data_IF_748568878512
#
_entry.id   IF_748568878512
#
_cell.length_a   1.000
_cell.length_b   1.000
_cell.length_c   1.000
_cell.angle_alpha   90.00
_cell.angle_beta   90.00
_cell.angle_gamma   90.00
#
_symmetry.space_group_name_H-M   'P 1'
#
loop_
_entity.id
_entity.type
_entity.pdbx_description
1 polymer ?
#
# COMPACT_ATOMS: atom_id res chain seq x y z
N UNK A 1 22.98 14.71 -5.45
CA UNK A 1 21.42 14.73 -4.72
C UNK A 1 22.14 15.47 -3.29
N UNK A 2 22.75 15.11 -2.17
CA UNK A 2 23.30 15.62 -1.01
C UNK A 2 23.54 17.09 -0.73
N UNK A 3 23.98 17.43 -2.39
CA UNK A 3 24.86 19.08 -2.46
C UNK A 3 23.38 19.97 -2.93
N UNK A 4 22.68 19.49 -3.26
CA UNK A 4 20.88 20.04 -3.52
C UNK A 4 20.24 20.32 -2.49
N UNK A 5 19.94 19.33 -1.82
CA UNK A 5 19.85 18.80 -0.75
C UNK A 5 19.77 19.55 0.44
N UNK A 6 21.13 19.81 0.50
CA UNK A 6 22.18 20.90 1.75
C UNK A 6 21.42 22.35 1.46
N UNK A 7 21.95 22.28 0.30
CA UNK A 7 21.57 23.93 -0.35
C UNK A 7 19.98 24.28 -0.03
N UNK A 8 18.70 23.27 -0.22
CA UNK A 8 17.71 23.80 -0.02
C UNK A 8 17.68 23.74 1.19
N UNK A 9 17.92 23.06 2.26
CA UNK A 9 17.72 22.86 3.41
C UNK A 9 18.04 24.24 4.31
N UNK A 10 19.63 24.83 4.00
CA UNK A 10 19.85 25.87 4.41
C UNK A 10 19.16 27.13 3.63
N UNK A 11 18.16 27.38 2.68
CA UNK A 11 17.16 28.47 2.21
C UNK A 11 16.16 28.54 2.81
N UNK A 12 15.91 27.39 3.61
CA UNK A 12 14.28 27.06 4.04
C UNK A 12 14.31 28.15 5.47
N UNK A 13 13.57 29.35 4.86
CA UNK A 13 13.03 29.89 6.15
C UNK A 13 11.79 29.43 6.98
N UNK A 14 11.78 28.33 7.39
CA UNK A 14 11.24 28.15 8.49
C UNK A 14 10.64 28.70 9.78
N UNK A 15 9.09 29.23 9.70
CA UNK A 15 8.85 30.18 10.87
C UNK A 15 8.51 29.02 11.93
N UNK A 16 8.07 27.71 11.80
CA UNK A 16 7.34 26.91 12.56
C UNK A 16 7.69 25.58 12.23
N UNK A 17 7.71 24.36 13.07
CA UNK A 17 8.05 23.25 12.84
C UNK A 17 7.13 22.19 13.62
N UNK A 18 5.78 22.39 13.52
CA UNK A 18 4.99 22.07 14.29
C UNK A 18 4.89 20.22 14.39
N UNK A 19 5.23 20.05 13.11
CA UNK A 19 5.23 18.50 12.58
C UNK A 19 6.50 18.22 12.35
N UNK A 20 7.74 18.07 12.80
CA UNK A 20 8.96 18.72 12.55
C UNK A 20 9.79 18.04 11.00
N UNK A 21 9.33 16.21 11.39
CA UNK A 21 9.63 15.74 10.13
C UNK A 21 8.50 15.43 8.92
N UNK A 22 7.13 15.73 9.12
CA UNK A 22 6.45 16.09 8.12
C UNK A 22 6.72 17.74 7.53
N UNK A 23 6.58 18.54 8.30
CA UNK A 23 6.68 20.07 7.76
C UNK A 23 8.01 19.79 6.74
N UNK A 24 9.18 19.58 7.80
CA UNK A 24 10.05 19.16 7.01
C UNK A 24 10.36 18.63 5.41
N UNK A 25 9.07 17.82 5.51
CA UNK A 25 9.13 16.52 3.81
C UNK A 25 8.43 17.90 3.06
N UNK A 26 7.58 18.79 3.64
CA UNK A 26 6.49 19.31 3.06
C UNK A 26 7.14 20.72 2.19
N UNK A 27 8.46 21.23 3.25
CA UNK A 27 9.13 22.49 2.52
C UNK A 27 10.31 21.60 1.66
N UNK A 28 10.61 20.68 1.70
CA UNK A 28 11.75 20.17 0.80
C UNK A 28 10.89 19.82 -0.93
N UNK A 29 9.86 19.24 -0.59
CA UNK A 29 9.47 18.55 -1.72
C UNK A 29 7.54 19.60 -1.88
N UNK A 30 7.66 20.36 -2.68
CA UNK A 30 6.08 20.95 -2.84
C UNK A 30 5.25 19.65 -2.94
N UNK A 31 4.63 19.57 -2.31
CA UNK A 31 3.38 18.28 -2.68
C UNK A 31 2.57 18.82 -3.90
N UNK A 32 2.85 17.99 -5.10
CA UNK A 32 1.89 18.38 -6.48
C UNK A 32 0.71 17.07 -6.00
N UNK A 33 -0.57 17.59 -6.04
CA UNK A 33 -1.65 17.07 -5.78
C UNK A 33 -1.82 15.50 -6.59
N UNK A 34 -1.74 15.52 -7.74
CA UNK A 34 -1.62 14.51 -8.48
C UNK A 34 -0.77 13.39 -8.58
N UNK A 35 0.38 13.57 -7.82
CA UNK A 35 1.21 12.30 -7.53
C UNK A 35 0.97 11.66 -6.56
N UNK A 36 0.65 10.50 -6.56
CA UNK A 36 0.12 9.50 -4.97
C UNK A 36 1.45 9.06 -4.40
N UNK A 37 2.59 8.71 -4.83
CA UNK A 37 3.63 8.32 -5.04
C UNK A 37 4.56 9.09 -3.60
N UNK A 38 4.88 8.54 -2.41
CA UNK A 38 5.47 9.12 -1.75
C UNK A 38 7.06 9.41 -2.11
N UNK A 39 7.70 10.74 -1.66
CA UNK A 39 9.04 11.24 -1.79
C UNK A 39 10.14 10.60 -1.14
N UNK A 40 9.50 10.24 0.33
CA UNK A 40 10.38 9.49 1.10
C UNK A 40 9.71 8.42 1.79
N UNK A 41 10.84 7.69 2.51
CA UNK A 41 10.50 6.75 2.82
C UNK A 41 10.53 6.66 4.33
N UNK A 42 10.24 6.60 5.58
CA UNK A 42 10.11 6.61 6.54
C UNK A 42 10.89 5.23 7.61
N UNK A 43 11.67 5.13 7.88
CA UNK A 43 12.22 3.88 8.92
C UNK A 43 12.27 4.31 10.32
N UNK A 44 12.16 3.85 11.19
CA UNK A 44 12.31 3.69 12.95
C UNK A 44 13.74 2.47 13.08
N UNK A 45 13.89 1.65 12.55
CA UNK A 45 15.18 0.92 12.69
C UNK A 45 16.07 1.56 11.86
N UNK A 46 17.47 1.80 13.01
CA UNK A 46 18.61 2.08 12.94
C UNK A 46 19.55 1.14 11.82
N UNK A 47 19.12 -0.07 11.24
CA UNK A 47 19.37 -1.24 11.09
C UNK A 47 19.25 -0.54 9.37
N UNK A 48 17.90 -0.64 9.13
CA UNK A 48 17.71 -0.30 7.69
C UNK A 48 18.34 0.75 7.38
N UNK A 49 17.92 1.38 7.85
CA UNK A 49 18.80 3.36 8.14
C UNK A 49 20.65 3.27 7.16
N UNK A 50 21.08 2.37 7.87
CA UNK A 50 22.03 2.22 7.38
C UNK A 50 22.19 1.08 6.33
N UNK A 51 21.58 0.20 6.07
CA UNK A 51 21.44 -0.83 4.53
C UNK A 51 21.36 0.59 3.61
N UNK A 52 20.30 1.36 3.80
CA UNK A 52 19.96 2.17 2.23
C UNK A 52 21.01 3.24 2.76
N UNK A 53 22.27 3.75 3.52
CA UNK A 53 23.16 4.62 3.52
C UNK A 53 24.31 3.90 2.54
N UNK A 54 24.37 2.63 2.62
CA UNK A 54 25.16 1.80 1.96
C UNK A 54 24.82 1.30 0.26
N UNK A 55 23.52 1.64 0.35
CA UNK A 55 22.88 1.43 -1.07
C UNK A 55 23.19 2.91 -1.83
N UNK A 56 23.49 3.95 -1.19
CA UNK A 56 23.90 5.79 -1.69
C UNK A 56 22.75 6.12 -1.74
N UNK A 57 21.81 5.95 -0.88
CA UNK A 57 20.38 6.68 -0.83
C UNK A 57 20.83 7.85 0.37
N UNK A 58 20.44 8.93 0.98
CA UNK A 58 20.78 9.85 1.85
C UNK A 58 19.63 9.95 2.98
N UNK A 59 20.14 9.59 4.20
CA UNK A 59 19.58 9.78 5.23
C UNK A 59 19.05 10.92 5.89
N UNK A 60 18.05 11.37 6.52
CA UNK A 60 18.02 12.77 6.85
C UNK A 60 17.33 12.18 8.54
N UNK A 61 18.14 12.78 9.61
CA UNK A 61 17.62 12.44 10.56
C UNK A 61 16.99 13.86 11.10
N UNK A 62 15.64 14.42 11.57
CA UNK A 62 14.95 15.54 12.14
C UNK A 62 14.94 15.12 13.90
N UNK A 63 15.24 16.25 14.54
CA UNK A 63 15.59 16.29 16.07
C UNK A 63 13.77 16.40 16.71
N UNK A 64 13.93 15.41 17.70
CA UNK A 64 12.42 15.31 18.14
C UNK A 64 11.02 14.31 17.24
N UNK A 65 12.03 13.31 16.25
CA UNK A 65 11.43 12.90 15.72
C UNK A 65 11.81 11.56 15.76
N UNK A 66 10.72 9.97 15.73
CA UNK A 66 11.10 9.05 16.32
C UNK A 66 11.41 7.99 14.64
N UNK A 67 11.44 8.50 13.70
CA UNK A 67 12.03 8.14 12.59
C UNK A 67 13.04 8.80 12.06
N UNK A 68 13.54 8.14 10.89
CA UNK A 68 14.84 8.72 9.61
C UNK A 68 14.17 8.67 8.47
N UNK A 69 14.40 9.80 7.66
CA UNK A 69 13.53 9.97 6.59
C UNK A 69 14.87 9.61 5.33
N UNK A 70 14.24 8.64 3.92
CA UNK A 70 15.28 8.37 3.55
C UNK A 70 15.23 8.62 1.94
N UNK A 71 16.03 9.10 1.41
CA UNK A 71 15.47 10.00 -0.38
C UNK A 71 16.56 9.35 -0.80
N UNK A 72 16.73 9.26 -2.90
CA UNK A 72 15.64 9.36 -3.02
C UNK A 72 14.45 7.97 -2.89
N UNK A 73 13.27 7.65 -3.28
CA UNK A 73 12.58 6.47 -2.95
C UNK A 73 12.10 6.38 -4.26
N UNK A 74 12.08 4.84 -4.66
CA UNK A 74 11.27 4.39 -5.79
C UNK A 74 10.43 3.76 -5.12
N UNK A 75 8.78 3.25 -5.92
CA UNK A 75 7.93 2.47 -5.82
C UNK A 75 8.55 0.75 -4.82
N UNK A 76 9.59 0.58 -5.50
CA UNK A 76 9.91 -0.81 -5.12
C UNK A 76 10.68 -0.77 -3.90
N UNK A 77 11.28 0.61 -3.54
CA UNK A 77 11.37 0.41 -1.98
C UNK A 77 10.14 0.95 -1.23
N UNK A 78 9.34 0.96 -1.73
CA UNK A 78 8.09 0.78 -0.69
C UNK A 78 7.54 -0.45 -0.16
N UNK A 79 8.12 -1.69 -1.45
CA UNK A 79 7.70 -2.79 -1.25
C UNK A 79 8.70 -3.73 -0.30
N UNK A 80 9.83 -2.78 -0.53
CA UNK A 80 11.06 -3.36 0.18
C UNK A 80 10.70 -3.84 1.90
N UNK A 81 10.66 -4.72 2.87
CA UNK A 81 10.94 -4.65 4.09
C UNK A 81 12.37 -4.93 4.73
N UNK A 82 12.21 -4.39 6.29
CA UNK A 82 13.62 -3.89 6.77
C UNK A 82 14.49 -5.86 6.79
N UNK A 83 13.27 -6.49 7.10
CA UNK A 83 13.70 -8.03 7.57
C UNK A 83 14.63 -8.60 6.62
N UNK A 84 14.55 -8.26 4.96
CA UNK A 84 14.94 -8.73 3.54
C UNK A 84 16.64 -8.62 3.74
N UNK A 85 17.22 -7.56 4.45
CA UNK A 85 18.52 -7.44 4.43
C UNK A 85 18.88 -8.13 5.73
N UNK A 86 18.52 -9.18 6.34
CA UNK A 86 19.20 -10.33 6.97
C UNK A 86 19.30 -11.43 6.42
N UNK A 87 18.46 -11.65 5.36
CA UNK A 87 18.38 -13.12 4.62
C UNK A 87 19.29 -13.37 4.13
N UNK A 88 19.92 -14.45 3.32
CA UNK A 88 20.44 -14.84 2.65
C UNK A 88 20.32 -14.17 1.27
N UNK A 89 21.46 -14.11 0.42
CA UNK A 89 21.04 -12.78 -0.76
C UNK A 89 19.85 -13.96 -1.95
N UNK A 90 19.94 -15.06 -1.92
CA UNK A 90 19.08 -16.11 -2.89
C UNK A 90 17.85 -15.67 -2.00
N UNK A 91 17.56 -15.73 -0.76
CA UNK A 91 16.13 -15.71 -0.35
C UNK A 91 15.34 -14.26 -0.21
N UNK A 92 16.34 -13.19 -0.20
CA UNK A 92 15.99 -12.05 -0.05
C UNK A 92 15.72 -11.75 -1.38
N UNK A 93 16.54 -11.98 -2.53
CA UNK A 93 16.00 -11.93 -3.81
C UNK A 93 14.52 -12.61 -4.21
N UNK A 94 14.35 -13.70 -3.68
CA UNK A 94 13.12 -14.39 -3.98
C UNK A 94 11.66 -13.52 -3.86
N UNK A 95 12.32 -13.57 -2.23
CA UNK A 95 11.11 -12.54 -1.58
C UNK A 95 10.94 -11.14 -2.39
N UNK A 96 11.67 -10.46 -2.61
CA UNK A 96 11.44 -8.91 -3.53
C UNK A 96 11.01 -9.54 -4.95
N UNK A 97 11.06 -10.33 -4.93
CA UNK A 97 10.58 -10.77 -6.73
C UNK A 97 9.02 -11.21 -6.93
N UNK A 98 8.80 -12.11 -5.51
CA UNK A 98 7.32 -12.56 -4.87
C UNK A 98 6.62 -11.19 -4.75
N UNK A 99 6.93 -10.28 -4.11
CA UNK A 99 6.47 -9.26 -3.41
C UNK A 99 5.90 -8.79 -4.81
N UNK A 100 6.64 -8.28 -5.87
CA UNK A 100 6.51 -7.33 -6.90
C UNK A 100 5.53 -7.86 -7.85
N UNK A 101 5.79 -9.64 -8.20
CA UNK A 101 4.47 -10.36 -8.91
C UNK A 101 3.51 -9.72 -7.94
N UNK A 102 3.10 -10.21 -6.88
CA UNK A 102 2.12 -10.14 -6.22
C UNK A 102 1.41 -8.66 -6.23
N UNK A 103 1.97 -7.87 -5.96
CA UNK A 103 1.98 -5.92 -6.13
C UNK A 103 1.21 -5.61 -7.54
N UNK A 104 1.49 -6.12 -8.51
CA UNK A 104 1.42 -6.01 -9.56
C UNK A 104 0.10 -7.25 -10.06
N UNK A 105 0.00 -7.65 -9.36
CA UNK A 105 -0.81 -8.47 -9.71
C UNK A 105 -1.97 -8.49 -9.20
N UNK A 106 -1.64 -8.20 -7.95
CA UNK A 106 -3.13 -7.41 -7.20
C UNK A 106 -3.60 -6.12 -7.96
N UNK A 107 -2.97 -5.17 -8.58
CA UNK A 107 -3.43 -3.89 -9.45
C UNK A 107 -3.64 -4.47 -10.67
N UNK A 108 -3.86 -5.43 -11.37
CA UNK A 108 -4.26 -5.85 -12.43
C UNK A 108 -5.10 -6.81 -12.67
N UNK A 109 -5.40 -7.70 -11.61
CA UNK A 109 -6.00 -8.60 -11.37
C UNK A 109 -7.70 -8.75 -11.30
N UNK A 110 -7.91 -7.53 -10.40
CA UNK A 110 -9.44 -7.31 -10.62
C UNK A 110 -9.89 -6.21 -11.91
N UNK A 111 -9.21 -5.58 -12.60
CA UNK A 111 -8.86 -5.00 -13.88
C UNK A 111 -9.76 -5.74 -14.95
N UNK A 112 -8.54 -6.64 -14.87
CA UNK A 112 -8.74 -8.17 -15.96
C UNK A 112 -10.02 -8.53 -15.92
N UNK A 113 -10.14 -9.04 -14.57
CA UNK A 113 -11.18 -9.99 -14.46
C UNK A 113 -12.45 -9.33 -14.19
N UNK A 114 -12.83 -7.83 -14.46
CA UNK A 114 -14.07 -7.00 -15.05
C UNK A 114 -14.05 -6.86 -16.49
N UNK A 115 -12.81 -6.81 -17.07
CA UNK A 115 -12.52 -7.13 -18.34
C UNK A 115 -13.14 -8.13 -19.07
N UNK A 116 -12.63 -9.56 -18.59
CA UNK A 116 -13.23 -10.52 -18.99
C UNK A 116 -14.49 -10.66 -18.89
N UNK A 117 -15.65 -10.44 -17.99
CA UNK A 117 -16.38 -10.75 -17.69
C UNK A 117 -17.77 -9.79 -18.60
N UNK A 118 -17.20 -8.40 -18.70
CA UNK A 118 -17.93 -7.60 -19.80
C UNK A 118 -17.35 -8.29 -20.73
N UNK A 119 -16.12 -9.27 -21.73
CA UNK A 119 -16.10 -9.36 -22.84
C UNK A 119 -15.74 -11.00 -22.63
N UNK A 120 -17.06 -11.79 -22.53
CA UNK A 120 -16.60 -13.07 -22.38
C UNK A 120 -16.43 -13.98 -23.55
N UNK A 121 -16.43 -13.11 -24.64
CA UNK A 121 -15.83 -14.22 -25.85
C UNK A 121 -14.38 -13.87 -26.03
N UNK A 122 -14.11 -13.08 -24.88
CA UNK A 122 -12.41 -13.20 -24.72
C UNK A 122 -11.73 -14.19 -24.29
N UNK A 123 -12.78 -15.08 -23.32
CA UNK A 123 -12.27 -15.98 -21.99
C UNK A 123 -11.75 -17.05 -22.85
N UNK A 124 -10.64 -17.73 -22.83
CA UNK A 124 -10.15 -19.20 -23.09
C UNK A 124 -11.30 -20.19 -22.88
N UNK A 125 -11.61 -21.46 -23.12
CA UNK A 125 -12.35 -22.00 -22.82
C UNK A 125 -12.19 -22.44 -21.26
N UNK A 126 -10.84 -22.91 -21.19
CA UNK A 126 -10.56 -23.51 -19.56
C UNK A 126 -10.51 -22.55 -18.61
N UNK A 127 -11.09 -21.39 -19.01
CA UNK A 127 -11.18 -20.57 -17.90
C UNK A 127 -12.82 -19.96 -17.68
N UNK A 128 -13.37 -20.27 -18.52
CA UNK A 128 -15.23 -20.51 -18.27
C UNK A 128 -15.73 -20.63 -17.02
N UNK A 129 -14.93 -21.56 -16.35
CA UNK A 129 -15.54 -21.44 -15.06
C UNK A 129 -15.58 -20.29 -14.05
N UNK A 130 -14.77 -19.55 -14.67
CA UNK A 130 -14.84 -18.15 -13.88
C UNK A 130 -16.08 -17.51 -14.03
N UNK A 131 -16.87 -17.81 -14.99
CA UNK A 131 -18.09 -16.65 -15.72
C UNK A 131 -18.81 -16.78 -14.48
N UNK A 132 -19.16 -15.61 -14.24
CA UNK A 132 -20.81 -15.54 -13.16
C UNK A 132 -22.00 -15.78 -13.72
N UNK A 133 -22.42 -16.92 -13.55
CA UNK A 133 -23.67 -17.71 -14.24
C UNK A 133 -24.66 -17.28 -13.43
N UNK A 134 -25.34 -16.62 -12.33
CA UNK A 134 -26.37 -15.97 -11.51
C UNK A 134 -26.45 -14.85 -11.95
N UNK A 135 -28.20 -14.21 -11.99
CA UNK A 135 -28.55 -13.13 -12.28
C UNK A 135 -28.17 -11.82 -11.50
N UNK A 136 -27.65 -11.22 -11.55
CA UNK A 136 -26.78 -9.68 -10.80
C UNK A 136 -27.55 -9.20 -10.94
N UNK A 137 -27.58 -8.61 -9.97
CA UNK A 137 -28.45 -7.72 -9.38
C UNK A 137 -27.87 -6.05 -8.88
N UNK A 138 -26.44 -6.37 -8.69
CA UNK A 138 -25.81 -4.74 -8.79
C UNK A 138 -24.47 -5.28 -9.61
N UNK A 139 -24.36 -4.17 -11.17
CA UNK A 139 -23.48 -4.49 -11.76
C UNK A 139 -22.13 -5.01 -10.99
N UNK A 140 -21.48 -6.27 -11.51
CA UNK A 140 -20.21 -6.34 -10.74
C UNK A 140 -19.17 -5.25 -10.48
N UNK A 141 -18.95 -4.18 -10.99
CA UNK A 141 -18.00 -3.13 -10.73
C UNK A 141 -18.34 -2.54 -9.75
N UNK A 142 -19.72 -2.21 -9.34
CA UNK A 142 -20.10 -1.85 -8.11
C UNK A 142 -19.86 -2.71 -6.65
N UNK A 143 -19.93 -4.00 -7.22
CA UNK A 143 -20.21 -4.94 -5.78
C UNK A 143 -18.35 -4.80 -5.68
N UNK A 144 -17.10 -5.01 -6.59
CA UNK A 144 -16.13 -4.51 -6.04
C UNK A 144 -15.73 -3.36 -5.50
N UNK A 145 -16.43 -2.28 -5.95
CA UNK A 145 -15.84 -1.09 -5.11
C UNK A 145 -17.09 -1.27 -3.81
N UNK A 146 -17.90 -1.47 -3.32
CA UNK A 146 -18.54 -1.53 -2.63
C UNK A 146 -17.95 -2.80 -1.04
N UNK A 147 -17.31 -3.77 -1.55
CA UNK A 147 -16.35 -4.63 -0.98
C UNK A 147 -15.19 -3.60 -0.29
N UNK A 148 -13.96 -3.13 -1.16
CA UNK A 148 -13.19 -2.22 -1.43
C UNK A 148 -13.58 -1.20 -0.48
N UNK A 149 -14.44 -0.10 -0.05
CA UNK A 149 -14.74 0.28 0.88
C UNK A 149 -14.89 -0.11 2.16
N UNK A 150 -15.97 -0.83 1.92
CA UNK A 150 -15.77 -1.57 3.49
C UNK A 150 -14.82 -2.58 4.11
N UNK A 151 -14.22 -3.09 3.05
CA UNK A 151 -12.28 -3.76 3.79
C UNK A 151 -11.99 -2.36 4.38
N UNK A 152 -12.24 -1.51 3.78
CA UNK A 152 -11.08 -0.30 4.11
C UNK A 152 -11.34 0.60 5.38
N UNK A 153 -13.27 0.54 5.19
CA UNK A 153 -14.13 1.02 6.62
C UNK A 153 -13.64 0.22 8.27
N UNK A 154 -13.67 -1.26 7.60
CA UNK A 154 -13.00 -2.13 8.72
C UNK A 154 -11.71 -1.97 9.17
N UNK A 155 -10.53 -1.84 8.33
CA UNK A 155 -9.11 -1.51 8.50
C UNK A 155 -9.16 -0.13 9.09
N UNK A 156 -9.80 1.36 8.72
CA UNK A 156 -10.18 2.07 9.65
C UNK A 156 -10.66 2.19 11.05
N UNK A 157 -11.58 1.35 11.12
CA UNK A 157 -12.52 0.52 12.39
C UNK A 157 -11.40 0.13 13.35
N UNK A 158 -10.36 -0.70 12.94
CA UNK A 158 -9.63 -1.73 13.81
C UNK A 158 -8.45 -0.81 13.97
N UNK A 159 -7.99 0.33 13.33
CA UNK A 159 -6.23 0.93 13.79
C UNK A 159 -7.17 1.69 14.93
N UNK A 160 -8.60 2.17 14.68
CA UNK A 160 -8.81 2.87 16.38
C UNK A 160 -9.41 1.79 17.79
N UNK A 161 -9.43 0.49 17.31
CA UNK A 161 -9.58 -0.09 18.70
C UNK A 161 -7.94 -0.83 19.49
N UNK A 162 -8.40 -1.05 20.69
CA UNK A 162 -6.93 -1.79 21.24
C UNK A 162 -7.27 -2.84 20.41
N UNK A 163 -5.88 -3.26 20.43
CA UNK A 163 -4.90 -4.50 19.59
C UNK A 163 -5.51 -5.85 20.34
N UNK A 164 -6.24 -5.89 21.26
CA UNK A 164 -6.67 -7.51 21.84
C UNK A 164 -8.33 -7.23 20.97
N UNK A 165 -8.82 -6.64 20.91
CA UNK A 165 -10.31 -6.54 19.86
C UNK A 165 -10.08 -6.75 18.58
N UNK A 166 -8.75 -5.74 18.11
CA UNK A 166 -9.39 -5.72 16.41
C UNK A 166 -8.88 -6.49 15.63
N UNK A 167 -8.39 -7.98 16.08
CA UNK A 167 -8.02 -8.98 15.16
C UNK A 167 -9.48 -9.31 15.21
N UNK A 168 -10.00 -10.59 16.28
CA UNK A 168 -11.43 -11.00 16.21
C UNK A 168 -12.89 -10.20 15.61
N UNK A 169 -12.65 -8.44 16.08
CA UNK A 169 -13.64 -8.10 15.68
C UNK A 169 -13.22 -7.84 13.68
N UNK A 170 -12.53 -7.44 13.30
CA UNK A 170 -12.71 -7.52 12.03
C UNK A 170 -12.77 -9.00 11.05
N UNK A 171 -12.17 -9.83 11.73
CA UNK A 171 -12.49 -11.33 11.72
C UNK A 171 -13.89 -11.98 11.07
N UNK A 172 -14.48 -11.39 12.44
CA UNK A 172 -16.18 -11.54 12.33
C UNK A 172 -16.94 -10.49 11.44
N UNK A 173 -16.54 -9.31 11.21
CA UNK A 173 -16.98 -8.31 10.75
C UNK A 173 -16.84 -8.75 9.13
N UNK A 174 -16.10 -9.34 8.92
CA UNK A 174 -15.44 -9.59 7.37
C UNK A 174 -16.68 -11.04 7.09
N UNK A 175 -16.94 -11.66 8.13
CA UNK A 175 -17.39 -13.01 7.90
C UNK A 175 -18.98 -12.69 7.88
N UNK A 176 -19.66 -11.87 8.90
CA UNK A 176 -20.77 -11.44 8.76
C UNK A 176 -20.96 -10.22 7.55
N UNK A 177 -20.09 -9.87 7.08
CA UNK A 177 -20.23 -8.68 6.20
C UNK A 177 -20.42 -10.01 5.04
N UNK A 178 -19.65 -11.00 4.43
CA UNK A 178 -19.64 -11.53 3.22
C UNK A 178 -20.88 -12.45 3.52
N UNK A 179 -21.68 -13.05 4.49
CA UNK A 179 -22.47 -14.19 4.30
C UNK A 179 -23.82 -13.31 4.35
N UNK A 180 -23.64 -11.96 5.33
CA UNK A 180 -25.04 -10.82 4.87
C UNK A 180 -25.13 -10.59 3.22
N UNK A 181 -24.04 -10.14 2.67
CA UNK A 181 -24.36 -9.30 1.16
C UNK A 181 -24.49 -10.28 0.36
N UNK A 182 -24.47 -11.87 0.42
CA UNK A 182 -24.54 -12.81 -0.11
C UNK A 182 -26.21 -13.65 -0.06
N UNK A 183 -26.51 -13.21 1.08
CA UNK A 183 -27.76 -13.60 1.65
C UNK A 183 -28.80 -12.46 1.14
N UNK A 184 -28.31 -11.47 1.37
CA UNK A 184 -29.14 -10.11 1.06
C UNK A 184 -29.54 -10.74 -0.53
N UNK A 185 -29.03 -10.93 -1.30
CA UNK A 185 -29.21 -10.89 -2.60
C UNK A 185 -28.16 -9.53 -3.33
N UNK A 186 -27.03 -9.25 -2.32
CA UNK A 186 -26.91 -7.33 -3.23
C UNK A 186 -25.32 -8.01 -3.97
N UNK A 187 -24.46 -9.21 -3.18
CA UNK A 187 -22.92 -9.96 -4.11
C UNK A 187 -23.58 -11.23 -4.33
N UNK A 188 -22.98 -11.86 -5.55
CA UNK A 188 -23.06 -13.00 -6.32
C UNK A 188 -22.18 -14.29 -5.03
N UNK A 189 -22.81 -15.58 -4.87
CA UNK A 189 -22.39 -16.30 -4.16
C UNK A 189 -20.95 -17.14 -4.78
N UNK A 190 -20.64 -16.62 -5.82
CA UNK A 190 -19.40 -16.88 -6.93
C UNK A 190 -18.45 -15.83 -6.90
#
# INVERSE_FOLDING_TARGET
>A
LLQNLKKRIETLELNDLRMNQQSLAEALFKRKWFNPFPKFKYTERPDTAAACLFEGKVVILVDNSPSAMILPTSIFDMIEEANDYYFPTVTGMYLKITRTLITVATVFFTPLYLLFMQNIEWLPEVFRFVEVQDTVNIPLVFQFIILELSIDGLRLAAMNTPTMLSTPLSVIAGIVMGEFSVQSGWFNSE
#
